data_IF_899432421870
#
_entry.id   IF_899432421870
#
_cell.length_a   1.000
_cell.length_b   1.000
_cell.length_c   1.000
_cell.angle_alpha   90.00
_cell.angle_beta   90.00
_cell.angle_gamma   90.00
#
_symmetry.space_group_name_H-M   'P 1'
#
loop_
_entity.id
_entity.type
_entity.pdbx_description
1 polymer ?
#
# COMPACT_ATOMS: atom_id res chain seq x y z
N UNK A 1 14.78 15.54 10.47
CA UNK A 1 13.56 15.22 10.85
C UNK A 1 13.58 14.28 11.50
N UNK A 2 13.31 14.02 13.37
CA UNK A 2 13.38 12.30 13.27
C UNK A 2 12.19 11.83 12.58
N UNK A 3 11.84 10.48 13.23
CA UNK A 3 11.15 9.44 12.43
C UNK A 3 10.16 9.97 13.43
N UNK A 4 9.82 9.93 14.39
CA UNK A 4 8.53 10.64 15.13
C UNK A 4 8.10 12.04 14.69
N UNK A 5 8.92 13.41 14.41
CA UNK A 5 8.49 14.43 13.91
C UNK A 5 7.84 13.89 12.47
N UNK A 6 8.00 12.80 11.55
CA UNK A 6 7.76 12.30 10.14
C UNK A 6 6.53 11.95 10.65
N UNK A 7 6.26 10.68 11.77
CA UNK A 7 5.07 9.85 11.85
C UNK A 7 4.10 11.23 12.31
N UNK A 8 4.44 11.93 12.92
CA UNK A 8 3.66 13.09 13.45
C UNK A 8 2.63 13.84 12.05
N UNK A 9 3.67 14.31 11.15
CA UNK A 9 3.36 15.11 10.27
C UNK A 9 2.46 14.11 9.53
N UNK A 10 3.21 12.99 9.37
CA UNK A 10 1.50 12.06 8.12
C UNK A 10 0.71 11.67 8.61
N UNK A 11 0.99 11.97 9.91
CA UNK A 11 -0.59 11.30 10.74
C UNK A 11 -1.57 12.80 10.47
N UNK A 12 -1.16 14.02 11.00
CA UNK A 12 -1.69 15.03 10.41
C UNK A 12 -2.06 15.45 9.36
N UNK A 13 -1.14 14.76 8.27
CA UNK A 13 -2.15 15.21 6.97
C UNK A 13 -2.94 13.82 6.50
N UNK A 14 -2.96 13.09 7.17
CA UNK A 14 -4.29 12.15 7.17
C UNK A 14 -5.66 12.83 7.41
N UNK A 15 -5.22 12.61 8.94
CA UNK A 15 -6.36 13.53 9.37
C UNK A 15 -7.11 14.56 8.47
N UNK A 16 -6.20 15.38 8.40
CA UNK A 16 -6.97 16.67 7.75
C UNK A 16 -7.66 16.01 6.48
N UNK A 17 -7.04 15.12 5.50
CA UNK A 17 -7.92 14.48 4.51
C UNK A 17 -9.32 13.79 4.47
N UNK A 18 -9.11 13.19 5.88
CA UNK A 18 -10.22 12.30 6.32
C UNK A 18 -11.48 13.53 6.99
N UNK A 19 -10.56 14.59 7.22
CA UNK A 19 -12.10 15.65 7.49
C UNK A 19 -12.60 16.48 6.44
N UNK A 20 -12.21 16.00 4.80
CA UNK A 20 -12.79 17.21 4.22
C UNK A 20 -13.05 15.93 2.89
N UNK A 21 -12.50 14.73 3.20
CA UNK A 21 -12.68 13.47 2.04
C UNK A 21 -14.61 13.24 2.11
N UNK A 22 -14.50 13.28 0.48
CA UNK A 22 -16.35 13.41 0.14
C UNK A 22 -16.17 11.92 -0.93
N UNK A 23 -17.60 11.01 -0.57
CA UNK A 23 -17.69 9.85 -1.67
C UNK A 23 -18.70 10.65 -3.04
N UNK A 24 -17.78 10.30 -3.96
CA UNK A 24 -18.27 10.70 -4.97
C UNK A 24 -19.19 9.80 -5.81
N UNK A 25 -20.59 9.89 -5.67
CA UNK A 25 -21.88 8.89 -6.14
C UNK A 25 -21.68 8.28 -7.26
N UNK A 26 -20.92 9.50 -8.40
CA UNK A 26 -21.17 9.23 -9.66
C UNK A 26 -19.42 8.79 -10.20
N UNK A 27 -18.62 8.23 -9.34
CA UNK A 27 -17.34 8.23 -9.24
C UNK A 27 -17.45 7.06 -10.90
N UNK A 28 -16.63 7.43 -11.74
CA UNK A 28 -16.23 6.43 -13.40
C UNK A 28 -16.39 4.87 -12.64
N UNK A 29 -16.79 3.68 -13.36
CA UNK A 29 -16.35 2.69 -13.47
C UNK A 29 -14.88 2.30 -13.50
N UNK A 30 -14.68 1.74 -12.64
CA UNK A 30 -13.25 1.32 -12.21
C UNK A 30 -12.34 0.86 -13.54
N UNK A 31 -11.85 1.49 -14.30
CA UNK A 31 -11.50 1.23 -15.73
C UNK A 31 -10.48 0.25 -15.66
N UNK A 32 -10.22 -1.22 -16.22
CA UNK A 32 -9.52 -1.80 -16.27
C UNK A 32 -7.81 -1.56 -16.33
N UNK A 33 -7.81 0.13 -17.23
CA UNK A 33 -6.43 0.61 -16.89
C UNK A 33 -6.01 1.26 -15.55
N UNK A 34 -7.01 1.70 -14.94
CA UNK A 34 -6.57 2.37 -13.81
C UNK A 34 -6.93 1.12 -12.61
N UNK A 35 -7.00 0.13 -12.91
CA UNK A 35 -6.77 -1.11 -11.88
C UNK A 35 -4.84 -1.26 -12.18
N UNK A 36 -4.96 -1.63 -13.20
CA UNK A 36 -3.46 -2.08 -14.02
C UNK A 36 -2.54 -1.11 -13.57
N UNK A 37 -2.87 0.40 -14.13
CA UNK A 37 -1.48 1.00 -13.11
C UNK A 37 -1.68 1.07 -11.68
N UNK A 38 -2.55 0.81 -11.04
CA UNK A 38 -1.86 0.30 -9.48
C UNK A 38 -2.10 -0.20 -9.18
N UNK A 39 -1.73 -2.13 -9.67
CA UNK A 39 -0.81 -2.68 -9.63
C UNK A 39 0.44 -2.22 -10.03
N UNK A 40 0.15 -1.70 -10.41
CA UNK A 40 2.37 -1.11 -11.03
C UNK A 40 2.75 -0.07 -10.01
N UNK A 41 2.07 0.23 -9.49
CA UNK A 41 2.67 1.17 -8.36
C UNK A 41 2.70 0.19 -7.36
N UNK A 42 1.43 -0.97 -6.77
CA UNK A 42 2.18 -1.98 -5.71
C UNK A 42 3.40 -2.47 -5.91
N UNK A 43 3.53 -3.03 -7.10
CA UNK A 43 4.74 -3.48 -7.80
C UNK A 43 5.82 -2.91 -7.61
N UNK A 44 5.94 -1.54 -8.14
CA UNK A 44 7.26 -0.77 -7.44
C UNK A 44 7.30 -1.06 -6.23
N UNK A 45 6.15 -0.39 -5.48
CA UNK A 45 6.65 -0.62 -3.86
C UNK A 45 7.42 -1.45 -2.95
N UNK A 46 6.60 -2.68 -3.73
CA UNK A 46 7.50 -3.98 -3.44
C UNK A 46 8.76 -4.59 -3.37
N UNK A 47 9.30 -3.77 -5.13
CA UNK A 47 10.89 -3.28 -5.31
C UNK A 47 11.74 -2.29 -4.71
N UNK A 48 10.56 -1.45 -4.33
CA UNK A 48 11.65 -0.56 -3.18
C UNK A 48 11.47 -1.12 -1.97
N UNK A 49 10.46 -1.93 -1.19
CA UNK A 49 10.54 -2.85 0.25
C UNK A 49 12.24 -3.52 0.21
N UNK A 50 12.32 -4.34 -1.15
CA UNK A 50 13.59 -5.01 -1.76
C UNK A 50 14.27 -4.58 -1.50
N UNK A 51 14.50 -3.18 -2.04
CA UNK A 51 15.83 -2.28 -2.27
C UNK A 51 16.09 -1.93 -1.13
N UNK A 52 15.09 -1.63 -0.34
CA UNK A 52 15.66 -0.40 0.84
C UNK A 52 15.91 -1.94 2.39
N UNK A 53 15.44 -2.74 2.36
CA UNK A 53 15.92 -4.34 2.84
C UNK A 53 17.55 -4.39 2.77
N UNK A 54 17.88 -4.73 1.16
CA UNK A 54 19.25 -5.23 1.13
C UNK A 54 19.96 -4.23 1.36
N UNK A 55 19.78 -2.73 1.75
CA UNK A 55 20.67 -1.15 2.13
C UNK A 55 20.11 -1.54 3.73
N UNK A 56 19.92 -2.38 4.45
CA UNK A 56 19.81 -2.55 6.02
C UNK A 56 18.62 -1.23 6.38
N UNK A 57 17.87 -0.71 5.46
CA UNK A 57 16.82 0.25 5.78
C UNK A 57 15.36 -0.23 6.12
N UNK A 58 15.31 -0.55 7.22
CA UNK A 58 14.08 -1.56 7.63
C UNK A 58 13.04 -0.67 7.65
N UNK A 59 12.64 0.27 8.29
CA UNK A 59 12.10 1.31 8.30
C UNK A 59 11.78 1.85 7.20
N UNK A 60 11.93 2.48 6.37
CA UNK A 60 11.85 2.72 4.80
C UNK A 60 11.16 1.38 4.03
N UNK A 61 11.70 0.08 4.31
CA UNK A 61 11.35 -0.89 3.70
C UNK A 61 10.10 -1.42 4.25
N UNK A 62 10.00 -1.10 5.24
CA UNK A 62 8.51 -1.86 6.27
C UNK A 62 7.16 -0.76 5.47
N UNK A 63 7.97 0.41 5.35
CA UNK A 63 6.81 1.56 5.02
C UNK A 63 6.25 0.93 3.65
N UNK A 64 7.36 0.85 2.81
CA UNK A 64 7.33 0.45 1.34
C UNK A 64 6.34 -0.67 1.20
N UNK A 65 6.59 -1.38 2.11
CA UNK A 65 5.85 -2.93 1.92
C UNK A 65 4.46 -3.12 1.94
N UNK A 66 4.03 -1.87 3.55
CA UNK A 66 2.56 -1.34 3.89
C UNK A 66 1.61 -1.23 2.72
N UNK A 67 2.53 0.04 2.36
CA UNK A 67 2.17 0.59 1.02
C UNK A 67 1.70 -0.12 -0.37
N UNK A 68 2.64 -1.12 -0.65
CA UNK A 68 2.31 -2.10 -1.53
C UNK A 68 0.89 -2.67 -1.32
N UNK A 69 0.99 -3.61 0.16
CA UNK A 69 -0.02 -4.12 0.55
C UNK A 69 -1.36 -3.39 0.38
N UNK A 70 -1.61 -2.29 1.10
CA UNK A 70 -2.92 -1.51 1.04
C UNK A 70 -3.40 -1.02 -0.52
N UNK A 71 -2.70 -0.86 -1.56
CA UNK A 71 -2.95 -1.25 -2.48
C UNK A 71 -3.51 -1.68 -2.98
N UNK A 72 -2.80 -2.97 -2.62
CA UNK A 72 -4.12 -4.72 -2.89
C UNK A 72 -5.20 -4.94 -2.54
N UNK A 73 -5.01 -4.25 -0.99
CA UNK A 73 -5.95 -4.73 -0.41
C UNK A 73 -7.20 -3.52 -0.77
N UNK A 74 -6.72 -2.10 -1.37
CA UNK A 74 -7.85 -1.35 -1.56
C UNK A 74 -8.58 -2.03 -3.30
N UNK A 75 -7.69 -2.62 -3.95
CA UNK A 75 -8.42 -3.01 -5.33
C UNK A 75 -9.13 -4.07 -4.96
N UNK A 76 -8.83 -5.07 -3.76
CA UNK A 76 -9.51 -6.12 -3.06
C UNK A 76 -10.95 -5.99 -3.10
N UNK A 77 -10.87 -4.76 -2.27
CA UNK A 77 -12.10 -4.19 -1.20
C UNK A 77 -13.05 -3.84 -2.27
N UNK A 78 -12.87 -3.06 -3.91
CA UNK A 78 -13.16 -2.86 -4.51
C UNK A 78 -14.02 -3.76 -5.82
N UNK A 79 -13.62 -5.04 -5.20
CA UNK A 79 -13.91 -6.16 -6.22
C UNK A 79 -13.39 -6.40 -7.52
N UNK A 80 -12.13 -6.04 -7.79
CA UNK A 80 -11.58 -5.48 -8.95
C UNK A 80 -10.30 -7.07 -9.02
N UNK A 81 -9.97 -7.02 -8.22
CA UNK A 81 -9.04 -8.42 -7.87
C UNK A 81 -9.29 -9.34 -7.49
N UNK A 82 -8.57 -10.69 -7.54
CA UNK A 82 -8.67 -11.83 -6.30
C UNK A 82 -7.64 -12.46 -5.99
N UNK A 83 -7.26 -12.33 -4.99
CA UNK A 83 -6.23 -12.77 -4.16
C UNK A 83 -6.29 -13.35 -2.99
N UNK A 84 -5.27 -14.25 -2.45
CA UNK A 84 -5.49 -14.38 -0.76
C UNK A 84 -4.16 -13.82 -0.23
N UNK A 85 -3.60 -13.68 0.97
CA UNK A 85 -2.60 -13.48 1.61
C UNK A 85 -2.35 -14.70 1.93
N UNK A 86 -0.81 -15.01 2.39
CA UNK A 86 -0.19 -16.54 2.77
C UNK A 86 -0.56 -16.78 3.85
N UNK A 87 -1.20 -17.89 4.66
CA UNK A 87 -1.34 -18.00 5.48
C UNK A 87 0.06 -18.17 6.23
N UNK A 88 0.34 -18.34 7.72
CA UNK A 88 1.41 -18.62 8.67
C UNK A 88 2.18 -19.90 8.07
N UNK A 89 1.03 -21.04 8.24
CA UNK A 89 1.83 -22.49 7.68
C UNK A 89 2.64 -22.41 6.20
N UNK A 90 1.96 -21.47 5.38
CA UNK A 90 2.61 -21.42 3.73
C UNK A 90 3.75 -20.15 3.66
N UNK A 91 3.66 -19.76 4.49
CA UNK A 91 5.05 -18.33 4.65
C UNK A 91 6.56 -19.61 5.47
N UNK A 92 6.23 -20.64 6.16
CA UNK A 92 7.45 -21.44 6.77
C UNK A 92 8.10 -22.68 5.27
N UNK A 93 7.35 -22.70 4.77
CA UNK A 93 7.72 -24.32 3.48
C UNK A 93 8.12 -23.42 2.61
N UNK A 94 8.29 -21.71 2.14
CA UNK A 94 9.09 -21.12 1.14
C UNK A 94 10.86 -20.66 1.85
N UNK A 95 10.88 -21.01 3.16
CA UNK A 95 12.03 -20.54 3.43
C UNK A 95 13.31 -21.79 3.15
#
# INVERSE_FOLDING_TARGET
MSLEALVSKYIVSAEHVFNEVEIVKNAVTVDAEIVRKVLEYAKAYLEDAKYYRKENKFETSLASVAYCEGLLDALRMLGTVKFEWPTKEEKENVK
#
